data_IF_717924225313
#
_entry.id   IF_717924225313
#
_cell.length_a   1.000
_cell.length_b   1.000
_cell.length_c   1.000
_cell.angle_alpha   90.00
_cell.angle_beta   90.00
_cell.angle_gamma   90.00
#
_symmetry.space_group_name_H-M   'P 1'
#
loop_
_entity.id
_entity.type
_entity.pdbx_description
1 polymer ?
#
# COMPACT_ATOMS: atom_id res chain seq x y z
N UNK A 1 -0.48 16.13 -18.02
CA UNK A 1 -0.70 15.18 -17.25
C UNK A 1 -0.09 13.85 -17.36
N UNK A 2 1.01 13.81 -16.36
CA UNK A 2 1.85 12.19 -16.34
C UNK A 2 0.92 11.43 -16.17
N UNK A 3 0.85 10.42 -16.81
CA UNK A 3 -0.38 9.00 -17.26
C UNK A 3 0.10 8.43 -15.55
N UNK A 4 -1.23 7.77 -15.54
CA UNK A 4 -1.12 6.74 -13.75
C UNK A 4 -0.22 5.77 -14.24
N UNK A 5 0.43 5.06 -14.85
CA UNK A 5 1.68 3.95 -15.21
C UNK A 5 2.76 4.93 -14.94
N UNK A 6 2.82 5.81 -14.88
CA UNK A 6 4.32 7.03 -14.83
C UNK A 6 4.28 7.19 -13.32
N UNK A 7 3.29 7.71 -12.27
CA UNK A 7 2.73 7.61 -11.41
C UNK A 7 3.12 7.00 -10.22
N UNK A 8 2.53 5.71 -10.52
CA UNK A 8 2.28 4.23 -9.89
C UNK A 8 3.66 3.76 -10.15
N UNK A 9 4.49 3.59 -11.17
CA UNK A 9 6.40 3.23 -11.02
C UNK A 9 6.45 4.37 -10.27
N UNK A 10 6.48 5.46 -10.27
CA UNK A 10 7.39 6.45 -9.66
C UNK A 10 7.44 6.32 -7.98
N UNK A 11 6.09 6.20 -7.56
CA UNK A 11 5.36 5.60 -6.04
C UNK A 11 5.83 4.50 -5.60
N UNK A 12 5.71 3.44 -6.44
CA UNK A 12 6.13 1.84 -6.05
C UNK A 12 8.28 2.23 -5.70
N UNK A 13 8.29 2.91 -6.95
CA UNK A 13 10.14 2.92 -6.51
C UNK A 13 10.24 3.68 -5.45
N UNK A 14 9.51 4.81 -5.15
CA UNK A 14 10.17 5.62 -4.10
C UNK A 14 9.61 4.41 -2.93
N UNK A 15 8.73 4.08 -2.82
CA UNK A 15 8.19 3.24 -1.52
C UNK A 15 9.32 1.70 -1.35
N UNK A 16 9.94 1.66 -2.76
CA UNK A 16 11.26 0.43 -2.53
C UNK A 16 12.22 1.00 -1.83
N UNK A 17 12.50 1.84 -2.59
CA UNK A 17 13.86 2.73 -2.06
C UNK A 17 13.76 2.54 -0.66
N UNK A 18 12.87 3.82 -0.03
CA UNK A 18 12.35 3.62 1.35
C UNK A 18 12.54 2.68 2.03
N UNK A 19 12.08 1.70 2.06
CA UNK A 19 12.21 -0.09 2.50
C UNK A 19 13.24 -0.53 2.52
N UNK A 20 14.22 -0.13 1.60
CA UNK A 20 15.69 -0.87 1.20
C UNK A 20 16.32 -0.23 2.61
N UNK A 21 16.13 1.37 2.72
CA UNK A 21 16.88 1.94 3.87
C UNK A 21 16.64 0.96 5.29
N UNK A 22 15.60 0.68 5.45
CA UNK A 22 15.25 -0.10 6.92
C UNK A 22 16.73 -1.25 7.00
N UNK A 23 17.25 -1.90 5.85
CA UNK A 23 18.02 -3.01 5.96
C UNK A 23 19.90 -2.15 6.31
N UNK A 24 19.83 -1.05 6.33
CA UNK A 24 20.82 -0.15 7.20
C UNK A 24 21.14 0.19 8.66
N UNK A 25 21.86 -0.26 9.28
CA UNK A 25 21.71 -0.06 10.63
C UNK A 25 22.08 1.77 11.12
N UNK A 26 22.15 2.52 10.32
CA UNK A 26 21.95 4.12 10.71
C UNK A 26 21.01 4.51 10.33
N UNK A 27 20.17 3.74 9.89
CA UNK A 27 18.61 4.46 9.46
C UNK A 27 17.52 3.52 10.55
N UNK A 28 18.18 2.90 11.15
CA UNK A 28 17.13 1.46 11.91
C UNK A 28 16.33 2.68 13.01
N UNK A 29 16.46 3.92 13.37
CA UNK A 29 15.88 4.82 14.11
C UNK A 29 14.77 5.69 13.30
N UNK A 30 15.12 5.89 11.91
CA UNK A 30 14.05 6.44 11.04
C UNK A 30 12.73 5.88 11.44
N UNK A 31 12.22 6.84 11.76
CA UNK A 31 9.98 6.41 12.04
C UNK A 31 9.49 6.84 10.23
N UNK A 32 10.28 7.37 9.45
CA UNK A 32 9.41 7.25 7.81
C UNK A 32 9.15 6.47 7.22
N UNK A 33 9.42 5.12 7.88
CA UNK A 33 8.28 4.04 7.83
C UNK A 33 6.65 3.92 7.97
N UNK A 34 6.13 4.89 9.01
CA UNK A 34 5.11 5.12 9.55
C UNK A 34 4.38 5.90 8.26
N UNK A 35 5.22 6.93 7.39
CA UNK A 35 4.35 7.50 6.52
C UNK A 35 3.91 6.57 5.18
N UNK A 36 4.10 5.21 5.04
CA UNK A 36 4.17 4.27 4.12
C UNK A 36 2.80 3.67 4.02
N UNK A 37 1.98 4.07 5.08
CA UNK A 37 0.79 3.48 5.11
C UNK A 37 -0.41 4.44 3.77
N UNK A 38 -0.61 5.79 3.75
CA UNK A 38 -1.02 6.10 2.86
C UNK A 38 -0.69 5.66 1.36
N UNK A 39 1.08 6.15 0.80
CA UNK A 39 1.09 5.66 -0.22
C UNK A 39 1.12 4.49 -0.96
N UNK A 40 1.40 3.73 0.17
CA UNK A 40 0.86 2.15 -0.24
C UNK A 40 -0.92 1.73 -0.29
N UNK A 41 -1.45 2.34 0.66
CA UNK A 41 -3.20 2.49 0.17
C UNK A 41 -3.23 2.67 -1.22
N UNK A 42 -2.82 4.12 -1.76
CA UNK A 42 -3.33 4.57 -2.82
C UNK A 42 -2.34 4.16 -3.76
N UNK A 43 -1.55 3.04 -3.52
CA UNK A 43 -0.61 2.47 -4.73
C UNK A 43 -1.68 1.10 -4.97
N UNK A 44 -1.94 0.30 -3.82
CA UNK A 44 -2.97 -0.90 -4.02
C UNK A 44 -4.21 -0.64 -4.61
N UNK A 45 -4.89 0.36 -4.48
CA UNK A 45 -5.81 0.63 -5.28
C UNK A 45 -5.99 1.07 -6.74
N UNK A 46 -4.63 0.93 -7.52
CA UNK A 46 -4.36 1.38 -8.70
C UNK A 46 -4.77 -0.07 -9.61
N UNK A 47 -5.51 -0.60 -9.22
CA UNK A 47 -5.69 -2.40 -9.41
C UNK A 47 -5.41 -2.44 -11.11
N UNK A 48 -6.07 -1.96 -11.87
CA UNK A 48 -6.23 -1.98 -13.37
C UNK A 48 -4.75 -2.07 -13.65
N UNK A 49 -3.79 -0.49 -13.01
CA UNK A 49 -2.20 -0.86 -13.54
C UNK A 49 -1.78 -1.38 -13.10
N UNK A 50 -1.96 -2.11 -11.54
CA UNK A 50 -0.98 -3.30 -10.84
C UNK A 50 -0.75 -4.66 -11.90
N UNK A 51 -2.20 -4.99 -12.21
CA UNK A 51 -2.59 -5.74 -12.99
C UNK A 51 -1.60 -6.16 -14.32
N UNK A 52 -1.66 -4.80 -15.21
CA UNK A 52 -0.17 -4.48 -16.29
C UNK A 52 1.17 -5.18 -15.80
N UNK A 53 1.21 -4.13 -13.91
CA UNK A 53 2.43 -4.82 -13.83
C UNK A 53 2.63 -5.08 -12.47
N UNK A 54 2.56 -6.50 -12.96
CA UNK A 54 2.51 -7.68 -11.47
C UNK A 54 3.78 -7.35 -10.61
N UNK A 55 4.51 -6.91 -11.20
CA UNK A 55 5.43 -6.95 -9.96
C UNK A 55 5.95 -5.76 -9.65
N UNK A 56 5.69 -4.93 -9.76
CA UNK A 56 5.06 -3.70 -8.28
C UNK A 56 4.25 -4.02 -7.72
N UNK A 57 3.08 -4.78 -7.82
CA UNK A 57 2.94 -5.29 -6.94
C UNK A 57 3.36 -6.55 -5.94
N UNK A 58 3.89 -7.20 -6.45
CA UNK A 58 5.17 -8.06 -5.68
C UNK A 58 5.85 -7.14 -4.76
N UNK A 59 6.65 -6.13 -5.38
CA UNK A 59 7.32 -5.13 -4.87
C UNK A 59 6.57 -4.63 -3.46
N UNK A 60 5.51 -4.07 -3.46
CA UNK A 60 4.16 -3.44 -2.68
C UNK A 60 4.12 -4.56 -1.55
N UNK A 61 4.03 -5.89 -2.21
CA UNK A 61 3.60 -7.19 -1.17
C UNK A 61 4.94 -7.49 0.13
N UNK A 62 6.15 -6.90 -0.59
CA UNK A 62 7.73 -7.21 -0.26
C UNK A 62 7.95 -6.07 0.93
N UNK A 63 7.79 -4.81 0.25
CA UNK A 63 7.44 -3.30 1.19
C UNK A 63 6.48 -3.74 2.30
N UNK A 64 5.44 -3.97 2.13
CA UNK A 64 4.74 -4.36 3.41
C UNK A 64 5.31 -5.42 4.14
N UNK A 65 5.61 -6.33 4.23
CA UNK A 65 6.21 -7.72 4.85
C UNK A 65 7.13 -6.98 5.88
N UNK A 66 8.09 -5.95 5.08
CA UNK A 66 9.21 -5.34 6.34
C UNK A 66 8.85 -4.33 6.67
N UNK A 67 8.43 -3.46 6.16
CA UNK A 67 8.47 -2.50 6.98
C UNK A 67 6.81 -2.21 7.78
N UNK A 68 6.48 -3.27 7.76
CA UNK A 68 4.99 -3.60 8.58
C UNK A 68 4.55 -2.40 8.43
N UNK A 69 3.88 -0.97 7.75
CA UNK A 69 3.13 0.09 7.83
C UNK A 69 1.91 0.16 8.08
N UNK A 70 1.48 -1.57 7.78
CA UNK A 70 0.04 -2.18 8.80
C UNK A 70 0.35 -2.25 10.60
N UNK A 71 1.45 -2.32 10.81
CA UNK A 71 1.82 -3.29 12.07
C UNK A 71 0.97 -4.45 12.16
N UNK A 72 0.54 -5.07 13.60
CA UNK A 72 -0.22 -5.85 14.02
C UNK A 72 -1.62 -4.85 14.91
N UNK A 73 -2.12 -4.20 14.37
CA UNK A 73 -4.01 -3.30 14.61
C UNK A 73 -4.91 -4.33 13.72
N UNK A 74 -5.85 -4.09 14.70
CA UNK A 74 -7.43 -4.55 13.97
C UNK A 74 -7.44 -3.36 13.33
N UNK A 75 -7.39 -2.17 12.79
CA UNK A 75 -7.64 -1.10 11.53
C UNK A 75 -6.55 -2.01 10.48
N UNK A 76 -5.17 -1.90 10.89
CA UNK A 76 -4.53 -2.58 9.43
C UNK A 76 -5.02 -3.90 8.80
N UNK A 77 -5.50 -4.81 9.62
CA UNK A 77 -6.00 -6.24 8.97
C UNK A 77 -7.15 -5.86 8.21
N UNK A 78 -8.11 -4.66 8.52
CA UNK A 78 -9.29 -4.26 7.62
C UNK A 78 -8.95 -3.82 6.78
N UNK A 79 -8.02 -3.02 6.52
CA UNK A 79 -7.54 -2.28 5.43
C UNK A 79 -6.81 -3.48 4.41
N UNK A 80 -5.85 -4.24 5.09
CA UNK A 80 -5.27 -5.44 4.31
C UNK A 80 -6.02 -6.35 3.38
N UNK A 81 -7.24 -6.84 4.25
CA UNK A 81 -8.62 -7.63 3.85
C UNK A 81 -9.05 -6.98 2.54
N UNK A 82 -9.23 -5.46 2.87
CA UNK A 82 -10.09 -4.72 1.96
C UNK A 82 -9.05 -4.32 0.71
N UNK A 83 -7.80 -4.24 0.36
CA UNK A 83 -7.25 -4.11 -0.65
C UNK A 83 -6.75 -5.63 -1.34
N UNK A 84 -6.56 -6.77 -0.12
CA UNK A 84 -6.63 -8.35 -0.90
C UNK A 84 -7.95 -8.54 -1.42
N UNK A 85 -9.13 -8.15 -1.18
CA UNK A 85 -10.80 -8.41 -2.01
C UNK A 85 -10.55 -7.28 -3.26
N UNK A 86 -10.31 -6.27 -3.29
CA UNK A 86 -10.17 -5.43 -4.15
C UNK A 86 -9.21 -6.18 -5.41
N UNK A 87 -8.05 -6.50 -4.89
CA UNK A 87 -6.77 -7.66 -5.56
C UNK A 87 -7.57 -8.72 -6.23
N UNK A 88 -8.43 -9.45 -5.09
CA UNK A 88 -9.20 -11.02 -5.86
C UNK A 88 -9.76 -10.42 -6.84
N UNK A 89 -10.75 -9.34 -6.34
CA UNK A 89 -11.98 -9.29 -7.33
C UNK A 89 -11.46 -8.57 -8.43
N UNK A 90 -10.15 -8.18 -8.35
CA UNK A 90 -9.83 -7.00 -10.08
C UNK A 90 -10.57 -5.87 -10.13
N UNK A 91 -11.23 -5.28 -8.69
CA UNK A 91 -11.83 -4.35 -8.98
C UNK A 91 -11.18 -2.74 -8.82
N UNK A 92 -10.97 -2.21 -10.50
CA UNK A 92 -9.96 -0.78 -10.35
C UNK A 92 -11.12 0.10 -9.67
N UNK A 93 -12.77 -0.08 -9.04
CA UNK A 93 -13.13 1.27 -8.36
C UNK A 93 -13.88 0.94 -6.95
N UNK A 94 -12.80 0.38 -6.67
CA UNK A 94 -13.04 -0.38 -5.17
C UNK A 94 -12.84 0.76 -4.10
N UNK A 95 -14.21 1.11 -3.58
CA UNK A 95 -13.89 2.38 -2.93
C UNK A 95 -14.43 1.90 -1.25
N UNK A 96 -12.70 2.25 -1.09
CA UNK A 96 -12.15 1.77 0.43
C UNK A 96 -13.00 2.52 1.55
N UNK A 97 -13.19 3.39 1.51
CA UNK A 97 -14.27 4.41 2.26
C UNK A 97 -15.70 3.91 2.39
N UNK A 98 -16.46 3.40 1.26
CA UNK A 98 -17.65 2.84 1.51
C UNK A 98 -17.44 1.36 1.98
N UNK A 99 -16.72 0.74 1.33
CA UNK A 99 -16.07 -0.68 2.33
C UNK A 99 -15.52 -0.46 3.41
N UNK A 100 -15.05 0.11 3.89
CA UNK A 100 -15.18 0.59 5.65
C UNK A 100 -16.11 0.63 6.17
N UNK A 101 -17.28 1.61 5.77
CA UNK A 101 -18.45 1.99 6.23
C UNK A 101 -19.10 0.63 6.37
N UNK A 102 -19.34 0.37 5.21
CA UNK A 102 -19.97 -1.68 5.08
C UNK A 102 -19.55 -2.49 6.48
N UNK A 103 -18.54 -2.45 7.06
CA UNK A 103 -17.48 -3.38 7.93
C UNK A 103 -17.79 -2.61 9.15
N UNK A 104 -18.43 -1.15 8.99
CA UNK A 104 -18.31 -0.26 10.68
C UNK A 104 -16.90 -0.54 11.13
N UNK A 105 -16.23 0.03 10.23
CA UNK A 105 -14.97 0.15 10.99
C UNK A 105 -14.22 1.36 9.95
N UNK A 106 -13.54 2.10 10.83
CA UNK A 106 -13.00 3.84 10.54
C UNK A 106 -11.48 3.31 9.73
N UNK A 107 -11.62 3.90 8.58
CA UNK A 107 -9.92 4.04 8.20
C UNK A 107 -9.78 5.21 8.71
N UNK A 108 -8.15 5.54 9.73
CA UNK A 108 -7.08 6.71 9.71
C UNK A 108 -6.02 5.99 9.11
N UNK A 109 -5.80 7.04 7.86
CA UNK A 109 -4.56 6.74 7.25
C UNK A 109 -3.27 7.61 7.62
N UNK A 110 -3.66 8.69 8.59
CA UNK A 110 -3.14 9.67 9.03
C UNK A 110 -3.01 9.72 10.58
#
# INVERSE_FOLDING_TARGET
MASTDLLLGRLVAAVDALCDTRSRPEYAQFLTTNSLLYPYVAARLEVATLLRHPTWMETLCRVASICQPYGITANAQNITNMLDEAWNTQDDNYDIDLQAQRRNVEIALF
#
